data_IF_912648715939
#
_entry.id   IF_912648715939
#
_cell.length_a   1.000
_cell.length_b   1.000
_cell.length_c   1.000
_cell.angle_alpha   90.00
_cell.angle_beta   90.00
_cell.angle_gamma   90.00
#
_symmetry.space_group_name_H-M   'P 1'
#
loop_
_entity.id
_entity.type
_entity.pdbx_description
1 polymer ?
#
# COMPACT_ATOMS: atom_id res chain seq x y z
N UNK A 1 6.00 -15.16 9.03
CA UNK A 1 7.00 -15.57 7.43
C UNK A 1 6.59 -15.10 6.17
N UNK A 2 5.87 -14.16 5.43
CA UNK A 2 5.43 -14.15 3.87
C UNK A 2 6.69 -13.64 3.44
N UNK A 3 6.90 -14.34 1.88
CA UNK A 3 7.71 -13.94 0.96
C UNK A 3 6.83 -12.78 0.03
N UNK A 4 7.79 -12.00 -0.01
CA UNK A 4 8.01 -10.95 -1.62
C UNK A 4 7.87 -12.08 -3.01
N UNK A 5 6.36 -12.31 -3.55
CA UNK A 5 6.29 -12.95 -4.98
C UNK A 5 7.06 -12.32 -6.04
N UNK A 6 7.76 -11.11 -6.11
CA UNK A 6 8.54 -11.18 -6.88
C UNK A 6 10.56 -11.07 -6.85
N UNK A 7 10.57 -10.86 -5.35
CA UNK A 7 11.89 -11.45 -5.29
C UNK A 7 12.76 -11.57 -4.15
N UNK A 8 11.42 -12.90 -3.79
CA UNK A 8 11.52 -14.02 -2.34
C UNK A 8 11.91 -13.17 -1.45
N UNK A 9 12.04 -12.34 -1.94
CA UNK A 9 12.49 -11.52 0.25
C UNK A 9 11.83 -11.75 1.46
N UNK A 10 11.97 -11.93 2.53
CA UNK A 10 11.53 -12.28 3.96
C UNK A 10 10.95 -11.12 4.16
N UNK A 11 9.78 -11.50 4.56
CA UNK A 11 8.99 -9.87 4.88
C UNK A 11 8.58 -10.55 6.61
N UNK A 12 9.14 -10.10 7.44
CA UNK A 12 8.60 -10.40 9.40
C UNK A 12 8.42 -9.45 9.60
N UNK A 13 8.59 -7.78 9.40
CA UNK A 13 8.26 -7.06 10.28
C UNK A 13 7.30 -5.70 9.63
N UNK A 14 6.57 -5.17 10.38
CA UNK A 14 5.59 -3.91 9.11
C UNK A 14 6.62 -2.92 8.50
N UNK A 15 8.05 -2.86 8.79
CA UNK A 15 8.96 -1.44 8.25
C UNK A 15 9.59 -2.27 6.92
N UNK A 16 9.23 -3.67 6.53
CA UNK A 16 9.33 -4.61 5.34
C UNK A 16 8.49 -4.18 3.90
N UNK A 17 7.62 -3.57 4.60
CA UNK A 17 6.74 -2.77 3.57
C UNK A 17 6.36 -1.43 3.42
N UNK A 18 6.11 -0.35 2.26
CA UNK A 18 6.18 0.84 2.42
C UNK A 18 4.39 0.91 1.94
N UNK A 19 3.80 1.89 2.36
CA UNK A 19 2.80 2.09 2.58
C UNK A 19 2.38 3.72 1.57
N UNK A 20 2.41 3.64 0.45
CA UNK A 20 2.51 5.08 -0.86
C UNK A 20 0.68 5.35 -0.44
N UNK A 21 0.11 6.33 -0.07
CA UNK A 21 -0.97 7.22 0.36
C UNK A 21 -1.15 7.86 -1.21
N UNK A 22 -1.69 7.59 -2.07
CA UNK A 22 -2.38 8.12 -3.17
C UNK A 22 -3.53 9.41 -2.63
N UNK A 23 -3.71 10.59 -2.85
CA UNK A 23 -4.29 11.57 -2.39
C UNK A 23 -5.87 11.20 -3.45
N UNK A 24 -6.79 11.14 -3.35
CA UNK A 24 -8.24 11.35 -4.08
C UNK A 24 -8.40 12.80 -4.36
N UNK A 25 -7.96 13.65 -4.85
CA UNK A 25 -8.11 14.88 -5.45
C UNK A 25 -9.11 15.28 -6.34
N UNK A 26 -10.34 14.63 -6.54
CA UNK A 26 -11.19 14.66 -7.16
C UNK A 26 -12.32 14.93 -6.78
N UNK A 27 -12.78 16.58 -6.44
CA UNK A 27 -13.49 17.11 -5.33
C UNK A 27 -14.58 17.20 -5.46
N UNK A 28 -15.53 16.08 -5.89
CA UNK A 28 -16.74 16.37 -6.24
C UNK A 28 -17.71 15.43 -5.13
N UNK A 29 -16.79 14.85 -4.39
CA UNK A 29 -17.82 13.53 -3.50
C UNK A 29 -17.03 13.94 -1.80
N UNK A 30 -17.82 13.97 -1.04
CA UNK A 30 -17.47 14.26 0.51
C UNK A 30 -16.76 12.62 0.60
N UNK A 31 -17.02 11.88 0.08
CA UNK A 31 -15.83 10.47 0.30
C UNK A 31 -14.56 10.47 -0.09
N UNK A 32 -13.75 11.39 0.80
CA UNK A 32 -12.41 11.66 0.52
C UNK A 32 -12.04 10.05 0.58
N UNK A 33 -11.54 9.46 -0.26
CA UNK A 33 -11.06 7.59 0.01
C UNK A 33 -9.40 7.92 -0.43
N UNK A 34 -9.18 7.40 0.59
CA UNK A 34 -7.64 7.55 0.67
C UNK A 34 -7.22 5.77 0.23
N UNK A 35 -6.56 6.16 -0.98
CA UNK A 35 -5.98 4.69 -1.20
C UNK A 35 -4.69 4.57 -0.85
N UNK A 36 -4.50 3.33 -0.21
CA UNK A 36 -2.98 3.00 0.30
C UNK A 36 -2.48 1.55 -0.80
N UNK A 37 -1.25 1.69 -1.42
CA UNK A 37 -0.28 0.68 -2.03
C UNK A 37 0.88 0.05 -1.10
N UNK A 38 0.67 -1.28 -0.92
CA UNK A 38 1.50 -1.65 -0.07
C UNK A 38 2.51 -2.36 -0.72
N UNK A 39 3.58 -1.52 -0.96
CA UNK A 39 4.87 -2.37 -1.65
C UNK A 39 5.85 -2.98 -0.99
N UNK A 40 6.93 -4.05 -1.80
CA UNK A 40 7.94 -4.38 -0.11
C UNK A 40 8.90 -3.60 -0.87
N UNK A 41 9.82 -3.49 0.45
CA UNK A 41 10.92 -2.35 0.99
C UNK A 41 11.71 -3.00 0.39
N UNK A 42 12.38 -4.28 0.01
CA UNK A 42 13.51 -4.49 -1.04
C UNK A 42 13.46 -4.03 -2.20
N UNK A 43 12.30 -4.57 -3.27
CA UNK A 43 12.27 -4.57 -4.48
C UNK A 43 11.51 -3.05 -4.99
N UNK A 44 10.57 -2.85 -4.38
CA UNK A 44 9.79 -1.89 -4.69
C UNK A 44 8.56 -2.27 -5.49
N UNK A 45 8.28 -3.91 -5.53
CA UNK A 45 7.20 -4.04 -6.24
C UNK A 45 5.74 -3.99 -5.19
N UNK A 46 4.63 -3.83 -5.76
CA UNK A 46 3.46 -3.62 -5.49
C UNK A 46 3.18 -4.85 -4.98
N UNK A 47 2.93 -5.21 -3.81
CA UNK A 47 2.27 -6.46 -2.95
C UNK A 47 1.17 -6.34 -2.70
N UNK A 48 0.10 -5.39 -2.77
CA UNK A 48 -1.31 -5.30 -1.95
C UNK A 48 -1.37 -3.50 -2.33
N UNK A 49 -2.88 -3.58 -2.02
CA UNK A 49 -4.03 -2.10 -2.04
C UNK A 49 -4.81 -2.28 -1.61
N UNK A 50 -5.65 -1.20 -0.79
CA UNK A 50 -6.30 -1.43 0.24
C UNK A 50 -7.02 0.38 -0.29
N UNK A 51 -8.46 0.28 0.16
CA UNK A 51 -8.97 1.62 -0.15
C UNK A 51 -9.47 1.93 1.83
N UNK A 52 -9.34 3.24 2.31
CA UNK A 52 -9.98 3.77 3.54
C UNK A 52 -10.58 4.60 3.27
N UNK A 53 -12.19 4.41 3.80
CA UNK A 53 -13.21 5.64 3.30
C UNK A 53 -12.93 6.63 4.47
N UNK A 54 -12.90 7.61 4.15
CA UNK A 54 -13.25 8.57 5.17
C UNK A 54 -14.75 8.81 5.13
N UNK A 55 -15.10 8.51 6.81
CA UNK A 55 -16.27 9.08 7.07
C UNK A 55 -16.88 10.46 7.08
#
# INVERSE_FOLDING_TARGET
MVHCPECDAEMTDQDDVEFLDMDSTTGFFTASKRFYLVACGNCGAAIGSGVAGAM
#
